data_IF_632482448609
#
_entry.id   IF_632482448609
#
_cell.length_a   1.000
_cell.length_b   1.000
_cell.length_c   1.000
_cell.angle_alpha   90.00
_cell.angle_beta   90.00
_cell.angle_gamma   90.00
#
_symmetry.space_group_name_H-M   'P 1'
#
loop_
_entity.id
_entity.type
_entity.pdbx_description
1 polymer ?
#
# COMPACT_ATOMS: atom_id res chain seq x y z
N UNK A 1 24.64 0.75 -0.20
CA UNK A 1 23.49 1.64 -0.25
C UNK A 1 23.04 1.00 -1.73
N UNK A 2 21.82 0.56 -2.04
CA UNK A 2 21.12 -0.19 -3.59
C UNK A 2 21.07 1.07 -4.32
N UNK A 3 21.15 1.56 -5.19
CA UNK A 3 21.06 2.77 -5.98
C UNK A 3 19.85 2.23 -6.97
N UNK A 4 19.02 3.10 -6.04
CA UNK A 4 17.31 3.04 -7.07
C UNK A 4 17.46 3.68 -8.41
N UNK A 5 17.23 2.71 -9.15
CA UNK A 5 16.57 2.94 -10.53
C UNK A 5 15.33 3.20 -10.65
N UNK A 6 15.15 4.12 -11.17
CA UNK A 6 13.63 4.90 -11.63
C UNK A 6 13.36 5.07 -13.02
N UNK A 7 12.49 3.89 -13.39
CA UNK A 7 11.85 4.00 -15.01
C UNK A 7 11.12 4.41 -15.23
N UNK A 8 10.97 5.29 -16.15
CA UNK A 8 9.38 6.34 -16.64
C UNK A 8 8.34 5.14 -16.69
N UNK A 9 7.26 4.95 -15.74
CA UNK A 9 6.14 4.34 -15.91
C UNK A 9 5.44 4.52 -17.45
N UNK A 10 4.96 3.38 -18.32
CA UNK A 10 4.08 4.04 -19.56
C UNK A 10 2.67 4.29 -18.98
N UNK A 11 1.93 4.33 -18.09
CA UNK A 11 0.61 4.39 -17.50
C UNK A 11 0.62 5.77 -16.70
N UNK A 12 -0.70 5.88 -16.90
CA UNK A 12 -1.56 7.07 -16.29
C UNK A 12 -0.87 7.15 -14.93
N UNK A 13 -0.14 8.22 -13.99
CA UNK A 13 0.12 8.08 -12.76
C UNK A 13 -1.23 9.04 -12.06
N UNK A 14 -1.58 7.89 -10.68
CA UNK A 14 -2.78 8.89 -9.96
C UNK A 14 -1.67 9.90 -9.06
N UNK A 15 -2.85 10.95 -8.60
CA UNK A 15 -2.21 11.59 -7.47
C UNK A 15 -1.07 10.60 -6.49
N UNK A 16 -1.78 9.70 -6.42
CA UNK A 16 -0.90 9.07 -5.17
C UNK A 16 0.62 8.01 -5.69
N UNK A 17 0.62 8.04 -6.67
CA UNK A 17 1.88 7.48 -7.33
C UNK A 17 3.39 8.04 -6.50
N UNK A 18 3.37 9.02 -5.92
CA UNK A 18 4.29 9.30 -4.72
C UNK A 18 4.14 8.35 -3.71
N UNK A 19 3.58 7.60 -3.24
CA UNK A 19 3.51 6.26 -1.94
C UNK A 19 4.15 5.29 -2.72
N UNK A 20 4.45 4.94 -3.65
CA UNK A 20 5.61 4.18 -4.26
C UNK A 20 6.60 4.09 -3.86
N UNK A 21 7.26 4.97 -3.94
CA UNK A 21 8.55 5.55 -2.88
C UNK A 21 8.50 5.01 -1.23
N UNK A 22 7.28 5.43 -0.71
CA UNK A 22 6.98 5.51 0.68
C UNK A 22 7.24 3.83 1.08
N UNK A 23 6.31 3.22 -0.34
CA UNK A 23 6.00 1.69 0.37
C UNK A 23 7.46 0.73 -0.39
N UNK A 24 7.89 1.22 -1.02
CA UNK A 24 9.18 0.60 -1.06
C UNK A 24 10.18 0.89 -0.12
N UNK A 25 10.49 2.68 0.20
CA UNK A 25 11.06 2.43 1.39
C UNK A 25 10.96 1.59 2.30
N UNK A 26 9.15 1.45 2.80
CA UNK A 26 9.14 0.46 4.10
C UNK A 26 9.53 -0.91 4.07
N UNK A 27 9.28 -1.37 2.49
CA UNK A 27 9.70 -3.01 2.42
C UNK A 27 11.01 -3.34 2.52
N UNK A 28 12.04 -2.35 2.21
CA UNK A 28 13.55 -2.11 2.31
C UNK A 28 14.07 -1.74 3.86
N UNK A 29 13.36 -1.19 4.41
CA UNK A 29 14.00 -1.08 5.43
C UNK A 29 13.80 -1.95 7.11
N UNK A 30 13.50 -2.79 6.55
CA UNK A 30 13.32 -4.50 7.24
C UNK A 30 12.17 -4.21 8.34
N UNK A 31 11.13 -2.91 7.90
CA UNK A 31 9.77 -3.83 8.61
C UNK A 31 9.05 -4.68 9.04
N UNK A 32 9.31 -5.67 7.88
CA UNK A 32 8.51 -6.98 8.12
C UNK A 32 9.05 -7.88 9.30
N UNK A 33 10.29 -7.80 9.21
CA UNK A 33 11.14 -8.18 10.16
C UNK A 33 10.92 -8.29 11.22
N UNK A 34 10.84 -6.83 11.83
CA UNK A 34 10.91 -6.36 12.92
C UNK A 34 9.31 -6.31 13.55
N UNK A 35 8.36 -6.31 12.33
CA UNK A 35 6.72 -6.42 13.14
C UNK A 35 6.52 -8.13 13.17
N UNK A 36 7.29 -9.24 12.68
CA UNK A 36 7.14 -10.37 12.82
C UNK A 36 7.92 -10.71 13.94
N UNK A 37 8.74 -10.13 14.53
CA UNK A 37 9.47 -10.63 15.60
C UNK A 37 8.69 -9.42 16.71
N UNK A 38 8.61 -8.39 16.53
CA UNK A 38 7.53 -8.42 18.22
C UNK A 38 6.03 -8.27 17.55
N UNK A 39 5.68 -8.63 17.45
CA UNK A 39 3.66 -8.56 17.41
C UNK A 39 3.59 -9.92 16.97
N UNK A 40 2.38 -10.46 17.58
CA UNK A 40 1.89 -12.09 17.65
C UNK A 40 0.97 -12.08 16.21
N UNK A 41 1.24 -12.82 15.90
CA UNK A 41 0.23 -13.36 14.44
C UNK A 41 -1.29 -13.41 15.15
N UNK A 42 -2.38 -12.81 14.28
CA UNK A 42 -3.64 -12.71 14.67
C UNK A 42 -4.37 -13.63 14.76
N UNK A 43 -5.10 -13.52 15.85
CA UNK A 43 -5.66 -14.76 16.99
C UNK A 43 -6.32 -15.69 16.18
N UNK A 44 -7.12 -14.80 15.20
CA UNK A 44 -8.29 -15.46 13.83
C UNK A 44 -8.24 -15.34 12.79
N UNK A 45 -8.55 -16.37 12.15
CA UNK A 45 -8.15 -16.56 10.52
C UNK A 45 -8.76 -15.35 9.90
N UNK A 46 -9.49 -14.70 10.47
CA UNK A 46 -10.37 -13.04 10.13
C UNK A 46 -9.22 -11.91 10.18
N UNK A 47 -8.39 -12.00 11.41
CA UNK A 47 -7.65 -10.78 11.77
C UNK A 47 -6.46 -10.41 11.04
N UNK A 48 -6.57 -9.29 10.70
CA UNK A 48 -5.39 -8.63 9.97
C UNK A 48 -4.00 -9.03 10.30
N UNK A 49 -3.48 -8.79 9.65
CA UNK A 49 -1.83 -9.32 10.29
C UNK A 49 -1.01 -7.52 10.38
N UNK A 50 -0.26 -8.04 11.43
CA UNK A 50 -0.17 -6.73 11.98
C UNK A 50 0.93 -5.57 11.22
N UNK A 51 1.58 -6.29 10.05
CA UNK A 51 2.49 -6.15 9.20
C UNK A 51 1.32 -5.36 7.97
N UNK A 52 0.31 -5.61 7.74
CA UNK A 52 -1.09 -4.92 6.88
C UNK A 52 -1.08 -3.74 7.51
N UNK A 53 -1.97 -3.99 8.74
CA UNK A 53 -2.13 -2.85 9.31
C UNK A 53 -1.02 -1.45 9.97
N UNK A 54 -0.20 -1.91 9.97
CA UNK A 54 0.92 -0.38 10.35
C UNK A 54 1.76 -0.19 9.15
N UNK A 55 1.44 -1.26 7.77
CA UNK A 55 2.10 -0.49 6.84
C UNK A 55 1.05 0.47 5.83
N UNK A 56 -0.36 0.18 6.07
CA UNK A 56 -1.52 0.58 5.65
C UNK A 56 -1.88 2.03 6.15
N UNK A 57 -1.21 2.49 7.79
CA UNK A 57 -1.07 3.19 8.66
C UNK A 57 -0.01 4.48 7.78
N UNK A 58 1.39 3.99 8.02
CA UNK A 58 2.47 4.44 7.28
C UNK A 58 2.17 5.05 5.75
N UNK A 59 1.47 4.37 5.23
CA UNK A 59 0.91 4.95 3.36
C UNK A 59 -0.34 5.89 3.53
N UNK A 60 -1.09 6.26 4.63
CA UNK A 60 -2.42 6.85 5.33
C UNK A 60 -1.66 8.22 5.16
N UNK A 61 -0.95 7.88 6.69
CA UNK A 61 -0.65 9.56 6.77
C UNK A 61 0.25 10.06 6.23
N UNK A 62 0.86 9.62 4.76
CA UNK A 62 2.00 10.21 3.62
C UNK A 62 0.88 10.34 3.14
N UNK A 63 0.05 9.69 2.50
CA UNK A 63 -1.01 10.28 1.47
C UNK A 63 -2.10 11.61 2.08
N UNK A 64 -2.20 11.48 3.36
CA UNK A 64 -2.42 13.02 3.90
C UNK A 64 -3.72 12.42 4.80
N UNK A 65 -4.12 10.94 4.70
CA UNK A 65 -5.54 10.20 5.70
C UNK A 65 -5.67 10.80 7.01
N UNK A 66 -6.81 11.27 7.63
CA UNK A 66 -7.06 11.52 8.96
C UNK A 66 -7.91 10.61 10.06
N UNK A 67 -8.31 9.78 9.10
CA UNK A 67 -9.43 8.80 9.89
C UNK A 67 -9.33 7.37 9.68
N UNK A 68 -9.03 6.41 11.05
CA UNK A 68 -8.84 4.72 10.83
C UNK A 68 -9.38 4.30 9.72
N UNK A 69 -10.54 4.74 9.12
CA UNK A 69 -11.25 3.94 7.95
C UNK A 69 -10.60 4.65 6.68
N UNK A 70 -9.68 5.38 6.27
CA UNK A 70 -8.53 5.61 5.36
C UNK A 70 -7.62 4.41 5.44
N UNK A 71 -7.50 3.60 6.48
CA UNK A 71 -6.64 2.70 6.46
C UNK A 71 -7.13 1.80 5.84
N UNK A 72 -8.40 1.48 5.94
CA UNK A 72 -9.02 0.44 4.90
C UNK A 72 -8.90 0.94 3.51
N UNK A 73 -9.36 2.29 3.12
CA UNK A 73 -9.02 2.56 1.49
C UNK A 73 -7.56 2.23 1.28
N UNK A 74 -6.77 2.85 2.02
CA UNK A 74 -5.14 2.37 1.43
C UNK A 74 -5.16 0.90 1.33
N UNK A 75 -5.63 0.31 2.41
CA UNK A 75 -4.97 -1.57 2.19
C UNK A 75 -5.69 -1.94 1.11
N UNK A 76 -6.96 -1.72 0.70
CA UNK A 76 -7.80 -2.13 -0.37
C UNK A 76 -7.00 -1.43 -1.98
N UNK A 77 -6.64 -0.22 -1.97
CA UNK A 77 -5.31 0.05 -3.25
C UNK A 77 -3.83 -0.75 -2.47
N UNK A 78 -3.57 -1.11 -1.99
CA UNK A 78 -1.84 -1.88 -1.77
C UNK A 78 -2.51 -3.47 -2.48
N UNK A 79 -3.47 -3.79 -1.42
CA UNK A 79 -3.22 -5.75 -1.14
C UNK A 79 -4.46 -5.96 -1.61
N UNK A 80 -5.57 -5.26 -2.44
CA UNK A 80 -7.04 -6.14 -2.50
C UNK A 80 -5.92 -6.96 -4.06
N UNK A 81 -6.33 -8.46 -4.17
CA UNK A 81 -6.45 -9.11 -4.85
C UNK A 81 -6.84 -9.61 -5.84
N UNK A 82 -8.04 -8.50 -6.68
CA UNK A 82 -8.85 -8.62 -7.69
C UNK A 82 -7.83 -7.67 -8.37
N UNK A 83 -6.37 -7.65 -8.74
CA UNK A 83 -4.95 -7.37 -9.57
C UNK A 83 -4.63 -8.07 -9.59
N UNK A 84 -4.03 -8.90 -10.95
CA UNK A 84 -3.59 -9.83 -11.73
C UNK A 84 -2.39 -10.78 -10.99
N UNK A 85 -2.50 -11.52 -10.81
CA UNK A 85 -0.98 -12.29 -10.39
C UNK A 85 0.34 -11.42 -11.03
N UNK A 86 0.37 -10.76 -12.09
CA UNK A 86 1.87 -9.54 -12.12
C UNK A 86 1.84 -8.95 -11.18
N UNK A 87 0.53 -8.31 -10.69
CA UNK A 87 0.69 -6.85 -9.79
C UNK A 87 0.55 -7.64 -7.95
N UNK A 88 0.90 -8.60 -7.59
CA UNK A 88 0.96 -9.40 -6.45
C UNK A 88 2.94 -9.28 -6.42
N UNK A 89 3.39 -9.81 -7.44
CA UNK A 89 5.06 -9.32 -7.53
C UNK A 89 5.50 -7.66 -7.21
N UNK A 90 4.66 -7.17 -7.06
CA UNK A 90 5.21 -5.60 -7.47
C UNK A 90 4.59 -4.39 -6.15
N UNK A 91 3.64 -5.16 -5.91
CA UNK A 91 2.61 -4.33 -5.33
C UNK A 91 2.17 -2.61 -5.42
N UNK A 92 2.61 -2.55 -6.52
CA UNK A 92 3.14 -0.74 -6.99
C UNK A 92 1.75 -0.57 -7.90
N UNK A 93 1.04 -1.70 -8.48
CA UNK A 93 0.14 -1.04 -9.11
C UNK A 93 -1.42 -0.53 -8.89
N UNK A 94 -1.84 -0.91 -7.92
CA UNK A 94 -3.31 -0.20 -7.01
C UNK A 94 -3.03 0.77 -6.43
N UNK A 95 -1.31 1.38 -6.36
CA UNK A 95 -1.58 3.19 -5.97
C UNK A 95 -1.32 3.66 -7.38
N UNK A 96 -1.24 2.73 -8.46
CA UNK A 96 -0.82 3.97 -9.76
C UNK A 96 -1.96 3.70 -10.31
N UNK A 97 -3.59 3.19 -10.42
CA UNK A 97 -4.32 2.55 -11.15
C UNK A 97 -5.60 3.21 -10.60
N UNK A 98 -6.11 3.53 -9.44
CA UNK A 98 -7.20 4.01 -9.30
C UNK A 98 -7.46 5.50 -8.76
N UNK A 99 -7.97 5.79 -9.98
CA UNK A 99 -8.68 7.52 -9.73
C UNK A 99 -9.93 7.62 -10.09
N UNK A 100 -10.31 6.21 -10.32
CA UNK A 100 -11.82 6.49 -11.19
C UNK A 100 -12.91 6.05 -9.75
N UNK A 101 -12.91 5.56 -8.67
CA UNK A 101 -13.33 5.46 -7.59
C UNK A 101 -14.16 6.17 -6.86
N UNK A 102 -13.63 7.58 -6.67
CA UNK A 102 -13.76 8.44 -5.88
C UNK A 102 -14.88 9.29 -6.07
N UNK A 103 -14.28 9.56 -7.84
CA UNK A 103 -15.05 10.75 -8.13
C UNK A 103 -16.15 10.58 -8.93
N UNK A 104 -16.99 9.10 -8.99
CA UNK A 104 -18.45 9.06 -9.52
C UNK A 104 -19.69 8.84 -9.12
N UNK A 105 -19.42 9.18 -7.11
CA UNK A 105 -20.37 9.66 -6.72
C UNK A 105 -21.18 11.10 -6.50
N UNK A 106 -20.43 11.37 -7.38
CA UNK A 106 -21.29 12.99 -7.91
C UNK A 106 -21.80 12.92 -8.83
N UNK A 107 -23.13 12.94 -8.94
CA UNK A 107 -24.07 12.99 -10.27
C UNK A 107 -25.66 13.04 -9.29
#
# INVERSE_FOLDING_TARGET
MKIIHLKRAKMEVTPFGGLLLVHDFIRNIGLEAFVKDRFPAPGSNRGRSPLQFISSTILMQHAGGRKVIDIETIRYWIFDTSLDSRTRKEGVLGIIVRQEAIQGDKG
#
